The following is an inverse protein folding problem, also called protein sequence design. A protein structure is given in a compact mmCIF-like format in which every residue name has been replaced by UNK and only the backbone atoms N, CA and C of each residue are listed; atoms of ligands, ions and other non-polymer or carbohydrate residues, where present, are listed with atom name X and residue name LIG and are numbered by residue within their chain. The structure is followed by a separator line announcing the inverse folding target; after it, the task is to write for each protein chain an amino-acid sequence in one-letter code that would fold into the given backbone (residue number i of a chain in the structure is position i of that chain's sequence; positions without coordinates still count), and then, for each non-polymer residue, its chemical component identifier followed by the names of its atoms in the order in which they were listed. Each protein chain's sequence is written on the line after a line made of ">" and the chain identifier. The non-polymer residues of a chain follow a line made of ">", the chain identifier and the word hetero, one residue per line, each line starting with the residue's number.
data_IF_789818474368
#
_entry.id   IF_789818474368
#
_cell.length_a   1.000
_cell.length_b   1.000
_cell.length_c   1.000
_cell.angle_alpha   90.00
_cell.angle_beta   90.00
_cell.angle_gamma   90.00
#
_symmetry.space_group_name_H-M   'P 1'
#
loop_
_entity.id
_entity.type
_entity.pdbx_description
1 polymer ?
#
# COMPACT_ATOMS: atom_id res chain seq x y z
N UNK A 1 11.50 -5.00 -24.30
CA UNK A 1 11.24 -4.71 -23.75
C UNK A 1 10.13 -4.85 -22.55
N UNK A 2 10.43 -6.27 -22.16
CA UNK A 2 9.03 -7.04 -21.60
C UNK A 2 8.42 -6.64 -20.30
N UNK A 3 6.96 -6.27 -20.57
CA UNK A 3 5.69 -5.82 -19.59
C UNK A 3 6.32 -6.56 -18.44
N UNK A 4 6.91 -6.79 -17.21
CA UNK A 4 7.48 -7.53 -15.77
C UNK A 4 5.80 -7.74 -15.79
N UNK A 5 5.45 -9.60 -15.57
CA UNK A 5 4.16 -9.39 -14.89
C UNK A 5 3.93 -9.19 -13.62
N UNK A 6 2.41 -8.33 -13.79
CA UNK A 6 2.73 -7.40 -12.17
C UNK A 6 2.32 -8.48 -10.96
N UNK A 7 2.84 -8.43 -10.12
CA UNK A 7 2.55 -9.68 -9.01
C UNK A 7 1.26 -9.02 -8.21
N UNK A 8 0.52 -9.72 -7.93
CA UNK A 8 -0.62 -9.12 -7.34
C UNK A 8 -1.21 -10.15 -6.35
N UNK A 9 -1.45 -9.71 -5.30
CA UNK A 9 -1.90 -10.14 -4.02
C UNK A 9 -3.17 -9.83 -3.21
N UNK A 10 -3.85 -10.41 -2.38
CA UNK A 10 -4.97 -9.66 -1.84
C UNK A 10 -4.29 -8.66 -1.17
N UNK A 11 -5.14 -7.60 -0.32
CA UNK A 11 -5.09 -6.59 0.81
C UNK A 11 -4.27 -7.20 2.11
N UNK A 12 -3.43 -6.40 2.79
CA UNK A 12 -2.30 -6.79 3.68
C UNK A 12 -3.02 -6.67 4.75
N UNK A 13 -3.26 -8.17 5.89
CA UNK A 13 -3.49 -7.78 7.20
C UNK A 13 -2.41 -7.21 8.21
N UNK A 14 -3.10 -6.04 9.23
CA UNK A 14 -1.34 -5.48 9.54
C UNK A 14 -2.21 -5.59 11.05
N UNK A 15 -1.56 -6.39 11.84
CA UNK A 15 -1.86 -6.18 13.36
C UNK A 15 -0.98 -6.07 14.35
N UNK A 16 -1.70 -4.93 15.28
CA UNK A 16 -1.10 -4.61 16.18
C UNK A 16 -0.86 -5.38 17.16
N UNK A 17 -0.22 -5.89 17.91
CA UNK A 17 0.46 -6.29 19.09
C UNK A 17 0.95 -5.75 20.63
N UNK A 18 0.68 -6.31 21.28
CA UNK A 18 1.03 -5.74 22.83
C UNK A 18 1.29 -7.28 23.43
N UNK A 19 2.26 -7.12 24.04
CA UNK A 19 2.90 -8.70 24.31
C UNK A 19 2.04 -9.89 23.65
N UNK A 20 2.42 -9.82 22.52
CA UNK A 20 1.62 -10.80 21.77
C UNK A 20 -0.22 -11.25 21.73
N UNK A 21 -0.72 -10.18 22.20
CA UNK A 21 -2.11 -10.00 22.06
C UNK A 21 -2.54 -9.10 21.19
N UNK A 22 -3.51 -9.32 20.13
CA UNK A 22 -3.96 -8.24 19.00
C UNK A 22 -4.74 -8.03 19.69
N UNK A 23 -4.22 -6.14 19.70
CA UNK A 23 -5.35 -5.00 19.71
C UNK A 23 -5.50 -4.49 18.95
N UNK A 24 -5.32 -4.46 17.41
CA UNK A 24 -6.15 -4.07 16.32
C UNK A 24 -5.47 -4.78 15.12
N UNK A 25 -6.33 -5.07 13.89
CA UNK A 25 -6.31 -5.26 12.76
C UNK A 25 -6.69 -4.72 11.57
N UNK A 26 -5.80 -4.04 10.59
CA UNK A 26 -5.54 -3.15 9.57
C UNK A 26 -5.97 -3.64 8.32
N UNK A 27 -6.74 -3.12 7.72
CA UNK A 27 -6.34 -4.18 6.23
C UNK A 27 -6.21 -2.35 4.91
N UNK A 28 -4.87 -3.05 4.62
CA UNK A 28 -4.19 -2.10 4.30
C UNK A 28 -3.86 -1.73 2.46
N UNK A 29 -4.34 -1.58 1.60
CA UNK A 29 -3.88 -1.85 0.27
C UNK A 29 -1.89 -1.04 -0.13
N UNK A 30 -1.29 -2.07 -0.82
CA UNK A 30 0.15 -1.10 -1.10
C UNK A 30 0.04 -1.54 -2.45
N UNK A 31 1.15 -0.63 -3.32
CA UNK A 31 1.46 -0.66 -4.05
C UNK A 31 3.23 -0.36 -4.41
N UNK A 32 3.89 -1.05 -5.30
CA UNK A 32 5.23 -0.60 -5.30
C UNK A 32 5.22 -0.18 -6.88
N UNK A 33 5.97 0.85 -6.95
CA UNK A 33 6.52 1.51 -8.13
C UNK A 33 7.39 1.41 -8.21
N UNK A 34 8.30 1.71 -9.44
CA UNK A 34 9.85 2.41 -10.16
C UNK A 34 9.77 4.33 -10.11
N UNK A 35 10.77 4.65 -10.45
CA UNK A 35 11.01 5.33 -10.72
C UNK A 35 10.18 6.65 -11.70
N UNK A 36 9.55 5.34 -12.77
CA UNK A 36 8.91 5.89 -13.92
C UNK A 36 7.41 6.12 -13.17
N UNK A 37 6.69 5.68 -11.80
CA UNK A 37 5.97 5.42 -11.93
C UNK A 37 4.82 3.87 -11.93
N UNK A 38 6.12 3.57 -12.66
CA UNK A 38 5.19 1.97 -13.00
C UNK A 38 5.02 0.88 -11.81
N UNK A 39 3.86 0.68 -11.82
CA UNK A 39 3.57 -0.36 -11.08
C UNK A 39 4.11 -1.92 -10.97
N UNK A 40 4.50 -2.19 -9.99
CA UNK A 40 5.82 -3.34 -9.97
C UNK A 40 4.82 -4.46 -9.38
N UNK A 41 4.63 -4.30 -7.81
CA UNK A 41 3.55 -5.22 -6.95
C UNK A 41 2.48 -4.21 -6.69
N UNK A 42 1.55 -5.31 -6.41
CA UNK A 42 0.01 -4.70 -5.84
C UNK A 42 -0.38 -5.71 -4.90
N UNK A 43 -0.73 -5.23 -3.80
CA UNK A 43 -1.29 -6.03 -2.70
C UNK A 43 -2.96 -5.35 -2.33
N UNK A 44 -3.70 -5.56 -2.96
CA UNK A 44 -5.64 -5.38 -3.25
C UNK A 44 -5.97 -4.84 -3.89
N UNK A 45 -6.23 -3.56 -3.83
CA UNK A 45 -6.95 -2.44 -5.28
C UNK A 45 -6.20 -1.29 -5.12
N UNK A 46 -4.95 -0.90 -6.05
CA UNK A 46 -4.64 0.76 -6.33
C UNK A 46 -5.35 1.45 -6.49
N UNK A 47 -6.34 1.39 -6.88
CA UNK A 47 -7.99 2.47 -7.34
C UNK A 47 -8.44 2.70 -5.96
N UNK A 48 -8.41 2.04 -5.09
CA UNK A 48 -9.26 2.49 -3.37
C UNK A 48 -8.69 3.94 -3.07
N UNK A 49 -9.82 4.86 -3.67
CA UNK A 49 -9.71 6.27 -3.02
C UNK A 49 -9.29 6.44 -1.52
N UNK A 50 -8.96 7.27 -1.01
CA UNK A 50 -8.55 7.33 0.17
C UNK A 50 -8.00 9.16 0.51
N UNK A 51 -8.13 9.73 1.74
CA UNK A 51 -7.97 10.70 1.80
C UNK A 51 -6.09 11.22 2.23
N UNK A 52 -5.07 11.91 1.64
CA UNK A 52 -4.04 11.57 1.40
C UNK A 52 -3.13 12.23 3.06
N UNK A 53 -4.19 12.91 3.72
CA UNK A 53 -3.85 13.86 4.73
C UNK A 53 -2.57 14.37 4.71
N UNK A 54 -1.81 13.80 5.87
CA UNK A 54 -0.43 14.63 6.01
C UNK A 54 0.38 14.13 5.21
N UNK A 55 0.12 13.31 4.28
CA UNK A 55 0.93 12.64 3.12
C UNK A 55 1.50 13.64 2.27
N UNK A 56 0.63 14.57 2.55
CA UNK A 56 0.56 15.83 1.01
C UNK A 56 1.73 16.99 1.57
N UNK A 57 1.97 17.09 2.50
CA UNK A 57 3.08 17.73 3.40
C UNK A 57 4.63 18.15 2.51
N UNK A 58 5.05 17.38 1.92
CA UNK A 58 6.18 17.79 0.81
C UNK A 58 5.65 18.57 -0.32
N UNK A 59 4.31 18.50 -0.62
CA UNK A 59 3.75 19.37 -1.69
C UNK A 59 2.96 20.95 -0.77
N UNK A 60 3.16 20.83 0.33
CA UNK A 60 2.15 22.10 0.86
C UNK A 60 3.63 23.02 1.24
N UNK A 61 3.42 24.04 -0.03
CA UNK A 61 4.08 25.28 0.02
C UNK A 61 3.76 26.32 1.02
#
# INVERSE_FOLDING_TARGET
>A
MTRGKRTKTRALEVRLLREGIIESVHSAQAVVCDDRGRMLYVAGNPETSTFIRSALKPFQA
#
